data_IF_093359612713
#
_entry.id   IF_093359612713
#
_cell.length_a   1.000
_cell.length_b   1.000
_cell.length_c   1.000
_cell.angle_alpha   90.00
_cell.angle_beta   90.00
_cell.angle_gamma   90.00
#
_symmetry.space_group_name_H-M   'P 1'
#
loop_
_entity.id
_entity.type
_entity.pdbx_description
1 polymer ?
#
# COMPACT_ATOMS: atom_id res chain seq x y z
N UNK A 1 1.32 -16.62 -64.95
CA UNK A 1 1.98 -16.52 -63.58
C UNK A 1 2.22 -15.42 -63.07
N UNK A 2 1.41 -15.61 -61.61
CA UNK A 2 1.02 -14.55 -60.71
C UNK A 2 2.04 -13.56 -60.47
N UNK A 3 1.32 -12.38 -60.66
CA UNK A 3 1.84 -11.25 -60.33
C UNK A 3 1.54 -10.59 -58.64
N UNK A 4 2.53 -11.20 -57.93
CA UNK A 4 2.33 -10.64 -56.26
C UNK A 4 2.37 -9.45 -56.09
N UNK A 5 1.36 -8.81 -56.19
CA UNK A 5 1.07 -7.24 -55.45
C UNK A 5 1.34 -7.23 -54.18
N UNK A 6 2.24 -6.69 -53.24
CA UNK A 6 2.63 -6.15 -52.08
C UNK A 6 1.44 -5.51 -51.33
N UNK A 7 0.20 -4.94 -51.88
CA UNK A 7 -0.48 -4.88 -51.45
C UNK A 7 -1.43 -5.23 -50.51
N UNK A 8 -1.43 -6.24 -50.25
CA UNK A 8 -2.18 -6.82 -48.72
C UNK A 8 -1.66 -7.23 -47.27
N UNK A 9 -0.31 -6.64 -47.08
CA UNK A 9 0.01 -6.02 -45.88
C UNK A 9 -0.99 -4.98 -45.39
N UNK A 10 -2.08 -5.12 -45.14
CA UNK A 10 -2.88 -4.00 -44.29
C UNK A 10 -1.95 -3.67 -43.07
N UNK A 11 -1.26 -2.67 -42.64
CA UNK A 11 -0.41 -1.97 -42.14
C UNK A 11 -0.87 -2.48 -40.59
N UNK A 12 0.37 -3.06 -39.97
CA UNK A 12 0.28 -3.91 -38.69
C UNK A 12 -0.68 -2.33 -37.75
N UNK A 13 -1.11 -2.28 -37.07
CA UNK A 13 -2.23 -1.45 -36.42
C UNK A 13 -1.11 -0.83 -35.32
N UNK A 14 0.45 -0.95 -35.69
CA UNK A 14 1.38 -0.16 -34.68
C UNK A 14 0.80 1.21 -34.21
N UNK A 15 0.25 1.91 -32.91
CA UNK A 15 0.90 2.93 -32.57
C UNK A 15 2.32 3.07 -31.82
N UNK A 16 2.83 3.30 -32.67
CA UNK A 16 4.12 3.77 -31.57
C UNK A 16 3.76 4.54 -30.72
N UNK A 17 4.09 4.07 -29.52
CA UNK A 17 3.87 5.52 -28.56
C UNK A 17 2.81 5.17 -27.68
N UNK A 18 2.13 4.39 -28.00
CA UNK A 18 0.52 3.73 -27.26
C UNK A 18 0.98 2.88 -26.48
N UNK A 19 1.21 2.01 -26.36
CA UNK A 19 1.63 0.90 -25.45
C UNK A 19 2.08 1.08 -24.14
N UNK A 20 3.30 2.27 -24.85
CA UNK A 20 4.42 2.74 -23.59
C UNK A 20 3.87 3.64 -22.69
N UNK A 21 3.24 4.25 -23.24
CA UNK A 21 2.07 5.21 -22.28
C UNK A 21 0.79 4.51 -21.22
N UNK A 22 -0.01 3.67 -21.97
CA UNK A 22 -0.95 2.73 -21.34
C UNK A 22 -0.10 1.82 -20.19
N UNK A 23 1.29 1.46 -20.61
CA UNK A 23 1.72 0.70 -19.39
C UNK A 23 2.41 1.61 -18.13
N UNK A 24 2.68 3.21 -18.32
CA UNK A 24 3.04 4.23 -17.79
C UNK A 24 2.09 4.48 -16.94
N UNK A 25 1.19 4.71 -17.76
CA UNK A 25 -0.68 5.10 -16.72
C UNK A 25 -0.52 4.10 -15.93
N UNK A 26 -0.57 2.53 -16.72
CA UNK A 26 -0.82 1.54 -15.27
C UNK A 26 0.22 1.43 -14.13
N UNK A 27 1.53 2.11 -14.34
CA UNK A 27 2.32 1.80 -13.02
C UNK A 27 2.10 2.97 -12.41
N UNK A 28 1.48 3.84 -12.85
CA UNK A 28 1.90 5.14 -12.45
C UNK A 28 0.42 4.79 -10.94
N UNK A 29 -0.54 4.06 -11.98
CA UNK A 29 -2.20 4.32 -10.81
C UNK A 29 -1.66 2.75 -9.65
N UNK A 30 -0.77 1.82 -10.34
CA UNK A 30 -0.63 0.71 -8.87
C UNK A 30 0.34 1.74 -7.88
N UNK A 31 1.01 2.50 -8.77
CA UNK A 31 2.06 3.14 -7.46
C UNK A 31 0.91 4.13 -6.59
N UNK A 32 0.13 4.91 -7.15
CA UNK A 32 -0.73 5.57 -6.70
C UNK A 32 -1.79 4.50 -5.61
N UNK A 33 -2.21 3.34 -5.86
CA UNK A 33 -3.21 3.13 -5.20
C UNK A 33 -2.39 2.25 -3.94
N UNK A 34 -0.93 2.05 -4.26
CA UNK A 34 0.27 1.82 -3.12
C UNK A 34 0.26 2.60 -1.95
N UNK A 35 0.38 3.66 -2.54
CA UNK A 35 0.92 5.10 -1.79
C UNK A 35 -0.53 5.44 -0.78
N UNK A 36 -1.61 5.03 -1.70
CA UNK A 36 -3.23 5.22 -0.62
C UNK A 36 -3.29 4.40 0.29
N UNK A 37 -2.80 2.74 0.11
CA UNK A 37 -3.15 1.79 1.21
C UNK A 37 -1.98 2.06 2.12
N UNK A 38 -0.99 2.33 2.04
CA UNK A 38 -0.16 2.86 3.08
C UNK A 38 -0.58 3.77 3.56
N UNK A 39 -1.32 5.05 3.43
CA UNK A 39 -1.42 6.16 3.81
C UNK A 39 -3.11 5.52 5.08
N UNK A 40 -3.59 4.62 4.27
CA UNK A 40 -4.66 4.07 5.08
C UNK A 40 -4.37 3.13 6.31
N UNK A 41 -3.48 2.46 6.20
CA UNK A 41 -2.68 1.42 6.92
C UNK A 41 -2.11 2.54 8.56
N UNK A 42 -1.49 3.45 7.91
CA UNK A 42 -1.45 4.36 8.92
C UNK A 42 -2.02 5.17 10.08
N UNK A 43 -3.21 5.14 9.10
CA UNK A 43 -4.15 6.06 9.79
C UNK A 43 -4.90 4.73 10.67
N UNK A 44 -5.34 3.86 9.97
CA UNK A 44 -5.81 2.90 11.20
C UNK A 44 -4.59 2.46 12.14
N UNK A 45 -3.56 2.58 12.13
CA UNK A 45 -2.52 1.75 13.17
C UNK A 45 -2.17 2.78 14.21
N UNK A 46 -2.38 4.29 14.12
CA UNK A 46 -2.44 4.73 15.04
C UNK A 46 -4.04 5.09 15.60
N UNK A 47 -5.11 5.14 15.20
CA UNK A 47 -6.27 4.62 15.93
C UNK A 47 -6.48 3.35 16.75
N UNK A 48 -5.79 2.06 16.36
CA UNK A 48 -5.68 1.09 17.20
C UNK A 48 -4.53 1.12 18.26
N UNK A 49 -3.97 2.16 18.46
CA UNK A 49 -2.79 2.74 19.33
C UNK A 49 -3.26 3.35 20.19
N UNK A 50 -3.98 4.19 20.02
CA UNK A 50 -4.77 4.88 20.79
C UNK A 50 -5.86 4.15 21.96
N UNK A 51 -6.15 3.33 20.93
CA UNK A 51 -7.26 2.08 21.75
C UNK A 51 -6.67 1.41 22.92
N UNK A 52 -5.64 0.67 22.15
CA UNK A 52 -4.69 0.21 23.53
C UNK A 52 -4.09 1.24 24.67
N UNK A 53 -3.75 2.20 24.35
CA UNK A 53 -3.14 2.96 25.22
C UNK A 53 -4.43 3.22 26.52
N UNK A 54 -5.69 3.85 25.67
CA UNK A 54 -6.78 4.50 26.58
C UNK A 54 -7.48 2.93 27.25
N UNK A 55 -7.63 2.21 26.24
CA UNK A 55 -8.22 0.79 27.09
C UNK A 55 -7.30 -0.08 28.05
N UNK A 56 -6.29 -0.14 27.62
CA UNK A 56 -5.43 -0.93 28.48
C UNK A 56 -4.10 -0.81 29.32
N UNK A 57 -3.22 0.70 29.15
CA UNK A 57 -2.49 1.23 29.78
C UNK A 57 -2.97 2.51 30.68
N UNK A 58 -3.89 3.01 30.53
CA UNK A 58 -5.10 3.90 30.96
C UNK A 58 -5.86 3.83 31.84
N UNK A 59 -5.88 2.52 32.21
CA UNK A 59 -7.27 1.68 32.53
C UNK A 59 -7.05 2.06 34.52
N UNK A 60 -7.94 2.23 34.89
CA UNK A 60 -7.74 2.50 36.56
C UNK A 60 -7.51 1.17 36.99
N UNK A 61 -7.29 0.80 38.44
CA UNK A 61 -7.39 0.17 39.15
C UNK A 61 -6.49 -1.35 39.02
N UNK A 62 -5.30 -0.86 37.87
CA UNK A 62 -4.48 -1.62 37.68
C UNK A 62 -2.96 -1.53 38.63
N UNK A 63 -2.61 -2.62 39.26
CA UNK A 63 -1.27 -2.52 39.55
C UNK A 63 0.18 -1.97 38.77
N UNK A 64 1.41 -1.57 39.78
CA UNK A 64 2.37 -0.95 38.57
C UNK A 64 2.86 -2.57 37.77
N UNK A 65 2.88 -3.38 37.83
CA UNK A 65 3.55 -4.61 37.57
C UNK A 65 3.02 -4.70 36.13
N UNK A 66 1.34 -4.62 36.11
CA UNK A 66 0.27 -4.85 35.18
C UNK A 66 0.53 -3.70 34.25
N UNK A 67 0.64 -2.43 34.50
CA UNK A 67 0.48 -0.87 34.01
C UNK A 67 1.83 -1.03 32.97
N UNK A 68 2.95 -1.73 33.60
CA UNK A 68 4.62 -1.96 33.09
C UNK A 68 4.36 -3.09 32.39
N UNK A 69 3.90 -4.03 31.90
CA UNK A 69 3.23 -4.99 31.33
C UNK A 69 2.78 -5.04 29.87
N UNK A 70 1.48 -3.83 30.08
CA UNK A 70 0.69 -3.30 28.94
C UNK A 70 1.75 -2.15 28.28
N UNK A 71 2.78 -1.08 28.93
CA UNK A 71 3.27 -0.31 27.90
C UNK A 71 4.35 -1.04 27.68
N UNK A 72 5.18 -2.40 27.80
CA UNK A 72 5.60 -2.93 27.33
C UNK A 72 5.25 -3.58 25.97
N UNK A 73 3.94 -4.26 25.75
CA UNK A 73 3.30 -4.93 24.71
C UNK A 73 2.96 -3.89 23.76
N UNK A 74 2.28 -2.03 23.77
CA UNK A 74 2.16 -1.08 23.49
C UNK A 74 3.61 -1.07 22.40
N UNK A 75 4.73 -0.85 23.12
CA UNK A 75 6.04 -0.59 22.73
C UNK A 75 6.42 -1.84 21.97
N UNK A 76 6.14 -2.81 22.16
CA UNK A 76 6.64 -4.09 21.26
C UNK A 76 6.11 -3.70 20.04
N UNK A 77 4.50 -3.24 19.44
CA UNK A 77 3.67 -2.81 18.34
C UNK A 77 4.57 -1.32 17.59
N UNK A 78 4.83 -0.84 19.16
CA UNK A 78 5.46 0.74 18.15
C UNK A 78 6.63 0.65 17.23
N UNK A 79 8.08 -0.54 17.91
CA UNK A 79 9.08 -1.30 17.25
C UNK A 79 8.78 -1.70 16.34
N UNK A 80 7.47 -3.01 16.01
CA UNK A 80 7.91 -3.89 14.51
C UNK A 80 7.35 -2.34 13.35
N UNK A 81 6.30 -1.74 13.89
CA UNK A 81 5.96 -0.83 12.63
C UNK A 81 6.52 0.65 12.54
N UNK A 82 7.94 0.98 13.20
CA UNK A 82 9.15 1.88 12.87
C UNK A 82 10.27 1.06 12.41
N UNK A 83 10.36 -0.17 12.08
CA UNK A 83 11.00 -1.17 11.55
C UNK A 83 11.22 -1.29 10.33
#
# INVERSE_FOLDING_TARGET
MLSFKATDLTPLQQKPGGWDNEHRQNRRRILQQIAAIRGAVNGLMVEVLEGQIREHVAAGGLTAEEREQEVNQVAAVLRSYLK
#
